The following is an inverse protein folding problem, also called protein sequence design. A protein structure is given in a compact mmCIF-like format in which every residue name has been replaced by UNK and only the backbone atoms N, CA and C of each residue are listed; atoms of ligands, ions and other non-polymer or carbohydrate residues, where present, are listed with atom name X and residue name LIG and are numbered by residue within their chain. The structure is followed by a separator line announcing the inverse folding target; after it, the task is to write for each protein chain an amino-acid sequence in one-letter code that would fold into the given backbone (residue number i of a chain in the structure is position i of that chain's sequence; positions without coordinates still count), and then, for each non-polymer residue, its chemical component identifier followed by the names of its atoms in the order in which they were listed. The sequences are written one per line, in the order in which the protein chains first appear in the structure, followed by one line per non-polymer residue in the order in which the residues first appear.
data_IF_456138906812
#
_entry.id   IF_456138906812
#
_cell.length_a   1.000
_cell.length_b   1.000
_cell.length_c   1.000
_cell.angle_alpha   90.00
_cell.angle_beta   90.00
_cell.angle_gamma   90.00
#
_symmetry.space_group_name_H-M   'P 1'
#
loop_
_entity.id
_entity.type
_entity.pdbx_description
1 polymer ?
#
# COMPACT_ATOMS: atom_id res chain seq x y z
N UNK A 1 34.25 -9.80 -4.29
CA UNK A 1 33.42 -10.86 -5.35
C UNK A 1 31.58 -9.91 -4.88
N UNK A 2 30.81 -9.11 -5.42
CA UNK A 2 29.71 -8.90 -5.37
C UNK A 2 28.96 -9.80 -5.37
N UNK A 3 28.50 -9.63 -4.37
CA UNK A 3 27.32 -11.07 -3.94
C UNK A 3 25.88 -10.65 -5.31
N UNK A 4 26.02 -11.82 -6.24
CA UNK A 4 25.10 -12.00 -7.28
C UNK A 4 22.92 -11.44 -6.65
N UNK A 5 22.81 -11.73 -5.64
CA UNK A 5 21.54 -11.87 -4.77
C UNK A 5 21.58 -10.20 -4.07
N UNK A 6 22.42 -9.67 -4.51
CA UNK A 6 22.13 -8.18 -3.56
C UNK A 6 21.23 -7.41 -4.47
N UNK A 7 19.69 -7.27 -4.28
CA UNK A 7 19.05 -6.47 -4.92
C UNK A 7 19.56 -5.24 -4.54
N UNK A 8 20.29 -4.71 -5.05
CA UNK A 8 20.68 -3.02 -5.08
C UNK A 8 20.01 -2.18 -5.88
N UNK A 9 19.63 -2.69 -7.54
CA UNK A 9 19.15 -2.24 -8.37
C UNK A 9 17.78 -2.70 -8.41
N UNK A 10 16.88 -3.46 -7.56
CA UNK A 10 15.50 -3.94 -7.50
C UNK A 10 14.48 -2.85 -6.68
N UNK A 11 13.95 -2.11 -7.43
CA UNK A 11 12.68 -1.32 -6.95
C UNK A 11 11.85 -1.98 -6.62
N UNK A 12 11.58 -2.13 -5.26
CA UNK A 12 10.01 -3.47 -5.20
C UNK A 12 9.10 -2.63 -5.19
N UNK A 13 8.02 -3.59 -6.07
CA UNK A 13 7.15 -3.18 -6.73
C UNK A 13 5.86 -3.36 -5.45
N UNK A 14 4.65 -3.28 -5.76
CA UNK A 14 3.68 -3.45 -4.98
C UNK A 14 2.34 -2.93 -5.47
N UNK A 15 1.10 -3.67 -5.45
CA UNK A 15 -0.15 -3.60 -6.15
C UNK A 15 -1.06 -2.51 -5.59
N UNK A 16 -1.63 -1.77 -6.02
CA UNK A 16 -2.75 -0.90 -5.35
C UNK A 16 -4.08 -1.82 -4.99
N UNK A 17 -4.35 -1.79 -4.07
CA UNK A 17 -5.99 -2.43 -3.38
C UNK A 17 -7.19 -2.60 -3.94
N UNK A 18 -7.30 -1.00 -4.86
CA UNK A 18 -8.86 -0.56 -5.75
C UNK A 18 -8.37 -1.14 -6.73
N UNK A 19 -7.26 -0.58 -7.42
CA UNK A 19 -7.07 -0.81 -9.44
C UNK A 19 -6.44 -2.08 -9.48
N UNK A 20 -5.53 -2.87 -8.52
CA UNK A 20 -4.83 -3.95 -9.01
C UNK A 20 -3.55 -3.88 -10.01
N UNK A 21 -3.50 -2.67 -9.94
CA UNK A 21 -2.24 -2.51 -10.83
C UNK A 21 -0.68 -2.36 -9.74
N UNK A 22 0.18 -3.04 -10.27
CA UNK A 22 1.73 -3.10 -9.84
C UNK A 22 2.18 -1.91 -10.29
N UNK A 23 2.79 -1.20 -9.32
CA UNK A 23 3.68 -0.30 -9.75
C UNK A 23 4.56 0.27 -8.52
N UNK A 24 5.79 0.67 -8.90
CA UNK A 24 7.47 1.11 -7.71
C UNK A 24 6.21 1.34 -6.58
N UNK A 25 6.95 0.66 -4.89
CA UNK A 25 6.26 1.44 -4.02
C UNK A 25 6.42 2.36 -3.18
N UNK A 26 7.42 3.54 -4.36
CA UNK A 26 7.45 4.98 -4.18
C UNK A 26 6.20 5.66 -4.81
N UNK A 27 5.63 5.16 -5.73
CA UNK A 27 4.56 5.54 -6.50
C UNK A 27 2.94 5.31 -5.48
N UNK A 28 3.52 4.61 -4.72
CA UNK A 28 2.00 4.03 -3.74
C UNK A 28 1.86 5.18 -2.75
N UNK A 29 0.85 5.36 -2.22
CA UNK A 29 0.54 5.64 -0.88
C UNK A 29 0.57 4.62 -0.18
N UNK A 30 1.09 4.51 1.19
CA UNK A 30 0.95 3.14 1.97
C UNK A 30 -0.12 3.49 2.94
N UNK A 31 -1.17 2.89 3.79
CA UNK A 31 -2.12 3.12 4.77
C UNK A 31 -1.83 2.01 5.09
N UNK A 32 -2.42 1.85 7.23
CA UNK A 32 -2.98 0.86 7.70
C UNK A 32 -4.51 1.07 7.96
N UNK A 33 -5.27 -0.03 8.36
CA UNK A 33 -6.28 0.04 8.59
C UNK A 33 -5.94 -0.43 10.57
N UNK A 34 -6.18 1.02 11.07
CA UNK A 34 -6.50 0.42 12.96
C UNK A 34 -8.02 0.97 13.41
N UNK A 35 -8.18 0.08 13.98
CA UNK A 35 -9.89 0.03 14.81
C UNK A 35 -11.18 0.50 13.67
N UNK A 36 -11.12 0.09 12.11
CA UNK A 36 -11.80 -0.21 11.69
C UNK A 36 -11.68 1.17 10.25
N UNK A 37 -10.41 2.21 10.64
CA UNK A 37 -10.23 3.07 10.09
C UNK A 37 -8.99 3.38 9.51
N UNK A 38 -9.52 4.14 8.01
CA UNK A 38 -7.83 4.08 7.54
C UNK A 38 -6.61 5.24 7.98
N UNK A 39 -5.68 4.84 8.04
CA UNK A 39 -4.85 5.85 8.86
C UNK A 39 -3.33 5.82 7.34
N UNK A 40 -2.80 7.03 7.38
CA UNK A 40 -2.14 7.40 6.04
C UNK A 40 -0.94 6.84 6.87
N UNK A 41 -0.09 6.34 6.42
CA UNK A 41 1.31 5.61 7.06
C UNK A 41 2.58 6.01 5.94
N UNK A 42 3.05 7.56 5.61
CA UNK A 42 3.60 8.15 4.65
C UNK A 42 5.05 7.79 5.07
N UNK A 43 5.39 7.82 7.05
CA UNK A 43 6.75 7.48 7.01
C UNK A 43 7.17 6.08 7.42
N UNK A 44 6.21 4.78 7.00
CA UNK A 44 6.10 3.84 6.73
C UNK A 44 6.46 3.07 8.54
N UNK A 45 5.97 3.67 9.63
CA UNK A 45 6.73 3.37 10.97
C UNK A 45 5.17 2.79 11.90
N UNK A 46 3.94 2.29 11.57
CA UNK A 46 3.44 1.65 12.18
C UNK A 46 3.12 0.43 11.83
N UNK A 47 3.47 -0.29 13.11
CA UNK A 47 3.77 -1.98 13.16
C UNK A 47 2.26 -2.27 13.02
N UNK A 48 1.56 -2.65 11.53
CA UNK A 48 0.30 -3.13 11.51
C UNK A 48 0.49 -3.26 9.77
N UNK A 49 -0.42 -3.62 9.69
CA UNK A 49 -0.81 -4.35 8.32
C UNK A 49 -0.90 -3.35 7.40
N UNK A 50 0.11 -3.19 6.52
CA UNK A 50 0.13 -2.24 5.40
C UNK A 50 -0.12 -2.47 4.40
N UNK A 51 -0.91 -1.65 3.99
CA UNK A 51 -1.88 -1.72 2.06
C UNK A 51 -1.20 -0.65 1.61
N UNK A 52 -1.36 -0.60 0.38
CA UNK A 52 -1.10 0.58 -0.52
C UNK A 52 -2.23 1.13 -1.59
N UNK A 53 -2.22 2.14 -1.92
CA UNK A 53 -3.53 2.66 -2.81
C UNK A 53 -2.29 3.67 -3.40
N UNK A 54 -2.61 3.81 -4.80
CA UNK A 54 -2.11 4.67 -6.00
C UNK A 54 -2.72 5.99 -5.70
N UNK A 55 -2.43 6.90 -6.44
CA UNK A 55 -2.53 8.41 -6.33
C UNK A 55 -3.36 8.87 -7.40
N UNK A 56 -4.29 7.88 -7.89
CA UNK A 56 -5.21 7.87 -8.59
C UNK A 56 -6.88 8.57 -7.64
N UNK A 57 -7.45 9.54 -7.86
CA UNK A 57 -8.57 9.93 -6.88
C UNK A 57 -9.29 9.00 -6.98
N UNK A 58 -10.00 8.25 -7.83
CA UNK A 58 -10.38 7.41 -8.12
C UNK A 58 -10.29 6.27 -7.59
N UNK A 59 -9.02 5.91 -7.11
CA UNK A 59 -9.22 4.71 -5.92
C UNK A 59 -8.65 5.57 -4.36
N UNK A 60 -8.23 6.48 -3.98
CA UNK A 60 -8.61 7.25 -2.79
C UNK A 60 -10.29 7.39 -2.64
N UNK A 61 -11.09 7.62 -3.21
CA UNK A 61 -12.24 8.08 -3.16
C UNK A 61 -12.90 6.44 -3.06
N UNK A 62 -12.41 4.90 -3.52
CA UNK A 62 -13.17 3.97 -3.51
C UNK A 62 -12.47 3.37 -2.08
N UNK A 63 -11.70 4.20 -1.02
CA UNK A 63 -11.24 3.43 -0.03
C UNK A 63 -12.21 2.93 1.02
N UNK A 64 -12.92 4.16 1.04
CA UNK A 64 -14.11 3.88 2.16
C UNK A 64 -14.64 2.93 1.83
N UNK A 65 -15.27 2.46 0.72
CA UNK A 65 -16.34 1.44 -0.04
C UNK A 65 -15.24 -0.02 0.57
N UNK A 66 -13.87 -0.27 0.39
CA UNK A 66 -13.25 -1.03 0.42
C UNK A 66 -13.27 -1.42 1.87
N UNK A 67 -12.43 -0.82 3.16
CA UNK A 67 -12.87 -0.54 4.65
C UNK A 67 -13.92 -1.52 4.85
N UNK A 68 -15.46 -0.99 4.14
CA UNK A 68 -16.36 -1.57 4.96
C UNK A 68 -16.80 -2.80 4.30
N UNK A 69 -16.26 -3.23 3.46
CA UNK A 69 -16.06 -4.87 3.00
C UNK A 69 -14.41 -5.58 4.39
N UNK A 70 -13.62 -5.10 4.69
CA UNK A 70 -12.84 -5.31 5.48
C UNK A 70 -13.24 -5.21 7.03
N UNK A 71 -13.83 -4.45 7.09
CA UNK A 71 -14.57 -4.43 8.61
C UNK A 71 -15.46 -6.00 8.86
N UNK A 72 -16.07 -6.64 8.19
CA UNK A 72 -17.00 -7.49 8.04
C UNK A 72 -16.06 -9.19 8.00
N UNK A 73 -14.93 -9.01 7.98
CA UNK A 73 -14.06 -10.26 8.54
C UNK A 73 -13.16 -9.94 10.03
#
# INVERSE_FOLDING_TARGET
MVNKNSHADHLPERTCVICRKKMEKEALIRFVVLDNEIVFDLQKKIASRGFYVCNNNLCVEKLDKWIRKHKKQ
#
